data_IF_058499841930
#
_entry.id   IF_058499841930
#
_cell.length_a   1.000
_cell.length_b   1.000
_cell.length_c   1.000
_cell.angle_alpha   90.00
_cell.angle_beta   90.00
_cell.angle_gamma   90.00
#
_symmetry.space_group_name_H-M   'P 1'
#
loop_
_entity.id
_entity.type
_entity.pdbx_description
1 polymer ?
#
# COMPACT_ATOMS: atom_id res chain seq x y z
N UNK A 1 -35.61 18.36 20.46
CA UNK A 1 -34.23 18.87 19.91
C UNK A 1 -33.03 18.70 20.23
N UNK A 2 -32.06 18.30 19.67
CA UNK A 2 -30.61 17.97 19.93
C UNK A 2 -29.67 19.21 20.34
N UNK A 3 -29.84 19.73 21.52
CA UNK A 3 -29.14 20.67 21.85
C UNK A 3 -27.25 20.29 22.22
N UNK A 4 -26.22 20.51 21.48
CA UNK A 4 -24.93 20.05 21.26
C UNK A 4 -24.17 20.31 23.01
N UNK A 5 -24.68 19.82 23.86
CA UNK A 5 -23.52 20.12 24.89
C UNK A 5 -22.66 19.61 24.84
N UNK A 6 -21.75 19.68 24.07
CA UNK A 6 -20.44 19.12 24.15
C UNK A 6 -19.02 19.78 24.69
N UNK A 7 -18.66 19.26 25.95
CA UNK A 7 -17.85 19.67 26.91
C UNK A 7 -17.00 20.26 26.20
N UNK A 8 -16.46 21.91 26.26
CA UNK A 8 -15.03 22.25 25.64
C UNK A 8 -14.12 22.09 26.22
N UNK A 9 -13.38 20.63 25.92
CA UNK A 9 -12.33 20.16 26.63
C UNK A 9 -11.62 20.77 25.34
N UNK A 10 -10.27 20.84 25.32
CA UNK A 10 -9.65 21.78 24.44
C UNK A 10 -9.27 20.07 23.57
N UNK A 11 -9.08 20.27 22.15
CA UNK A 11 -9.00 19.74 21.70
C UNK A 11 -7.65 18.14 21.81
N UNK A 12 -7.49 17.42 21.90
CA UNK A 12 -6.52 16.73 22.88
C UNK A 12 -5.10 16.68 21.31
N UNK A 13 -3.86 17.12 21.36
CA UNK A 13 -3.29 17.21 20.31
C UNK A 13 -3.07 15.98 20.23
N UNK A 14 -2.95 15.28 18.95
CA UNK A 14 -2.49 13.99 18.47
C UNK A 14 -1.38 14.08 18.07
N UNK A 15 -0.39 13.79 19.13
CA UNK A 15 0.72 13.03 19.58
C UNK A 15 1.57 11.82 18.76
N UNK A 16 0.36 11.76 17.80
CA UNK A 16 0.85 10.73 17.00
C UNK A 16 1.59 11.01 15.76
N UNK A 17 2.63 10.09 15.54
CA UNK A 17 3.07 10.70 13.90
C UNK A 17 1.76 10.15 13.17
N UNK A 18 2.00 10.82 12.01
CA UNK A 18 1.26 10.57 10.55
C UNK A 18 1.38 9.72 10.28
N UNK A 19 0.56 8.73 9.14
CA UNK A 19 0.58 7.87 8.66
C UNK A 19 1.52 7.99 7.43
N UNK A 20 2.91 6.54 7.19
CA UNK A 20 3.18 6.47 6.58
C UNK A 20 3.16 6.97 5.12
N UNK A 21 3.80 7.99 3.97
CA UNK A 21 2.94 8.38 2.93
C UNK A 21 2.45 7.47 2.13
N UNK A 22 3.22 6.70 1.62
CA UNK A 22 3.05 5.28 0.50
C UNK A 22 1.51 4.73 1.95
N UNK A 23 1.45 3.98 2.90
CA UNK A 23 0.49 3.68 4.06
C UNK A 23 -1.05 4.40 3.49
N UNK A 24 -0.89 6.14 3.75
CA UNK A 24 -1.73 7.02 3.66
C UNK A 24 -2.90 6.36 2.80
N UNK A 25 -1.87 6.50 1.16
CA UNK A 25 -2.40 6.50 -0.01
C UNK A 25 -3.08 5.18 -0.62
N UNK A 26 -3.11 4.13 0.39
CA UNK A 26 -3.37 2.26 0.17
C UNK A 26 -4.86 2.66 1.24
N UNK A 27 -4.71 3.32 2.37
CA UNK A 27 -5.93 2.92 3.21
C UNK A 27 -6.71 4.41 2.62
N UNK A 28 -6.56 5.49 2.11
CA UNK A 28 -7.60 6.39 0.97
C UNK A 28 -7.85 5.62 0.07
N UNK A 29 -7.50 4.90 -0.81
CA UNK A 29 -7.74 3.57 -1.45
C UNK A 29 -8.89 2.97 -1.03
N UNK A 30 -8.35 2.07 -0.24
CA UNK A 30 -9.50 0.85 0.71
C UNK A 30 -10.86 1.74 1.01
N UNK A 31 -10.73 2.67 1.40
CA UNK A 31 -11.65 3.48 2.29
C UNK A 31 -12.66 3.99 1.30
N UNK A 32 -12.32 4.65 -0.36
CA UNK A 32 -12.66 4.88 -1.10
C UNK A 32 -13.31 3.53 -2.31
N UNK A 33 -12.71 2.66 -2.23
CA UNK A 33 -13.48 1.24 -2.83
C UNK A 33 -14.46 0.74 -1.67
N UNK A 34 -14.75 0.72 -0.50
CA UNK A 34 -15.46 0.20 0.54
C UNK A 34 -16.66 1.39 0.45
N UNK A 35 -16.56 2.97 0.45
CA UNK A 35 -17.83 3.72 0.12
C UNK A 35 -17.90 3.52 -1.49
N UNK A 36 -17.98 2.71 -2.39
CA UNK A 36 -17.87 3.16 -3.71
C UNK A 36 -17.54 4.64 -4.40
N UNK A 37 -16.77 4.86 -3.81
CA UNK A 37 -15.93 6.51 -4.60
C UNK A 37 -14.98 6.82 -5.67
N UNK A 38 -15.33 5.91 -6.61
CA UNK A 38 -14.66 5.60 -7.73
C UNK A 38 -13.54 6.45 -8.33
N UNK A 39 -14.10 7.87 -8.34
CA UNK A 39 -12.97 8.85 -8.63
C UNK A 39 -11.93 9.19 -7.66
N UNK A 40 -12.18 9.11 -6.41
CA UNK A 40 -11.05 9.06 -4.91
C UNK A 40 -10.41 8.20 -5.23
N UNK A 41 -10.53 6.69 -5.28
CA UNK A 41 -9.90 5.19 -5.41
C UNK A 41 -9.08 5.31 -6.82
N UNK A 42 -9.42 6.01 -8.25
CA UNK A 42 -8.91 6.20 -9.08
C UNK A 42 -7.64 7.33 -8.28
N UNK A 43 -8.41 8.49 -8.05
CA UNK A 43 -7.13 9.38 -7.33
C UNK A 43 -5.79 8.96 -6.91
N UNK A 44 -6.60 8.20 -5.45
CA UNK A 44 -5.37 7.24 -4.64
C UNK A 44 -4.86 6.81 -5.39
N UNK A 45 -5.36 5.91 -6.42
CA UNK A 45 -4.60 4.64 -6.74
C UNK A 45 -3.05 5.64 -7.62
N UNK A 46 -3.40 6.37 -8.33
CA UNK A 46 -2.40 7.32 -9.10
C UNK A 46 -1.30 8.09 -8.46
N UNK A 47 -2.06 8.51 -7.09
CA UNK A 47 -1.14 8.99 -6.35
C UNK A 47 0.25 8.38 -5.81
N UNK A 48 -0.40 7.19 -5.29
CA UNK A 48 -0.08 5.79 -4.78
C UNK A 48 0.94 5.27 -5.86
N UNK A 49 0.85 5.02 -6.82
CA UNK A 49 1.92 4.85 -8.27
C UNK A 49 3.29 6.01 -8.42
N UNK A 50 2.54 7.19 -8.43
CA UNK A 50 3.70 8.11 -8.55
C UNK A 50 4.44 8.34 -7.19
N UNK A 51 4.09 8.09 -5.77
CA UNK A 51 4.77 8.26 -4.91
C UNK A 51 5.73 6.69 -5.25
N UNK A 52 5.03 5.62 -5.28
CA UNK A 52 5.86 3.87 -5.15
C UNK A 52 6.88 4.50 -5.84
N UNK A 53 7.32 5.13 -6.65
CA UNK A 53 8.25 5.13 -7.99
C UNK A 53 9.42 6.12 -7.46
N UNK A 54 8.60 7.00 -6.48
CA UNK A 54 9.92 7.83 -5.77
C UNK A 54 10.63 7.02 -4.62
N UNK A 55 9.78 6.16 -4.08
CA UNK A 55 9.71 5.46 -2.65
C UNK A 55 10.28 4.62 -2.33
N UNK A 56 10.81 3.41 -3.86
CA UNK A 56 10.96 2.36 -3.60
C UNK A 56 12.42 2.12 -2.97
N UNK A 57 13.49 2.97 -2.72
CA UNK A 57 14.37 2.69 -2.25
C UNK A 57 14.20 2.83 -0.60
N UNK A 58 13.30 3.41 -0.84
CA UNK A 58 13.11 3.16 1.43
C UNK A 58 12.80 2.09 1.64
N UNK A 59 13.28 1.59 2.74
CA UNK A 59 12.67 0.39 3.85
C UNK A 59 11.07 0.21 3.99
N UNK A 60 10.47 1.30 3.62
CA UNK A 60 9.16 1.37 3.99
C UNK A 60 8.04 0.83 2.62
N UNK A 61 9.12 0.23 1.50
CA UNK A 61 8.23 -0.14 0.97
C UNK A 61 7.78 -1.48 0.89
N UNK A 62 8.55 -1.89 1.81
CA UNK A 62 8.67 -3.54 2.27
C UNK A 62 7.10 -3.47 3.13
N UNK A 63 6.78 -3.20 4.12
CA UNK A 63 6.02 -2.77 5.02
C UNK A 63 5.02 -2.45 4.21
N UNK A 64 5.02 -1.31 3.34
CA UNK A 64 4.23 -1.22 2.91
C UNK A 64 2.88 -2.52 1.46
N UNK A 65 3.65 -2.77 1.32
CA UNK A 65 3.65 -4.47 0.61
C UNK A 65 3.29 -5.31 1.43
N UNK A 66 3.40 -5.36 2.72
CA UNK A 66 2.83 -6.67 3.47
C UNK A 66 1.58 -5.13 4.02
N UNK A 67 1.39 -4.46 4.05
CA UNK A 67 -0.15 -3.82 4.23
C UNK A 67 -1.24 -4.22 3.07
N UNK A 68 -0.50 -4.06 1.95
CA UNK A 68 -1.23 -3.90 0.88
C UNK A 68 -2.69 -5.45 1.15
N UNK A 69 -0.94 -6.36 1.29
CA UNK A 69 -1.83 -8.21 0.79
C UNK A 69 -2.25 -8.23 2.32
N UNK A 70 -2.23 -7.59 3.25
CA UNK A 70 -3.35 -7.81 4.65
C UNK A 70 -4.96 -6.89 4.43
N UNK A 71 -4.27 -6.13 3.58
CA UNK A 71 -5.81 -5.57 3.46
C UNK A 71 -6.63 -5.82 2.49
N UNK A 72 -5.98 -5.93 1.69
CA UNK A 72 -6.73 -6.64 -0.03
C UNK A 72 -7.28 -7.75 -0.23
N UNK A 73 -7.83 -8.49 0.51
CA UNK A 73 -8.49 -9.62 0.60
C UNK A 73 -9.57 -9.73 -0.77
N UNK A 74 -9.13 -10.29 -1.59
CA UNK A 74 -9.93 -10.76 -2.96
C UNK A 74 -10.10 -9.82 -4.11
N UNK A 75 -10.38 -8.40 -4.05
CA UNK A 75 -10.64 -7.51 -5.64
C UNK A 75 -10.17 -6.24 -5.85
N UNK A 76 -8.80 -5.91 -4.89
CA UNK A 76 -8.31 -4.85 -5.33
C UNK A 76 -6.80 -5.03 -5.91
N UNK A 77 -7.09 -6.13 -7.34
CA UNK A 77 -6.66 -6.08 -7.95
C UNK A 77 -4.77 -5.07 -8.37
N UNK A 78 -5.57 -3.77 -8.63
CA UNK A 78 -4.59 -2.37 -9.10
C UNK A 78 -3.88 -2.26 -7.85
N UNK A 79 -3.81 -1.97 -6.97
CA UNK A 79 -2.47 -2.09 -6.14
C UNK A 79 -1.83 -3.07 -6.14
N UNK A 80 -2.09 -4.45 -5.56
CA UNK A 80 -1.38 -5.45 -5.63
C UNK A 80 -0.42 -5.45 -7.02
N UNK A 81 -1.09 -5.08 -8.28
CA UNK A 81 -0.46 -5.37 -9.46
C UNK A 81 1.12 -4.01 -9.53
N UNK A 82 0.57 -3.17 -8.70
CA UNK A 82 1.38 -1.71 -8.97
C UNK A 82 2.55 -2.08 -8.00
N UNK A 83 2.57 -2.72 -6.75
CA UNK A 83 3.36 -3.09 -6.04
C UNK A 83 4.12 -4.04 -6.77
N UNK A 84 3.57 -5.42 -7.31
CA UNK A 84 4.47 -6.41 -7.78
C UNK A 84 5.33 -6.02 -9.02
N UNK A 85 4.52 -4.94 -10.13
CA UNK A 85 5.22 -4.47 -11.20
C UNK A 85 6.42 -3.46 -10.48
N UNK A 86 6.72 -2.56 -9.56
CA UNK A 86 8.02 -1.87 -9.12
C UNK A 86 8.49 -2.92 -8.20
N UNK A 87 8.42 -4.03 -7.56
CA UNK A 87 8.84 -5.35 -7.47
C UNK A 87 9.78 -6.06 -8.25
N UNK A 88 8.84 -6.32 -8.92
CA UNK A 88 9.51 -6.50 -10.48
C UNK A 88 10.73 -5.88 -11.11
N UNK A 89 10.47 -4.56 -11.66
CA UNK A 89 11.42 -3.49 -11.85
C UNK A 89 12.73 -2.95 -11.33
N UNK A 90 12.64 -3.20 -9.85
CA UNK A 90 13.62 -2.92 -9.21
C UNK A 90 14.11 -4.36 -8.07
N UNK A 91 13.77 -5.45 -8.80
CA UNK A 91 13.97 -7.00 -8.00
C UNK A 91 15.64 -7.13 -8.04
N UNK A 92 16.72 -6.68 -8.28
CA UNK A 92 17.75 -6.62 -7.94
C UNK A 92 17.88 -5.78 -7.12
N UNK A 93 17.78 -4.35 -6.84
CA UNK A 93 18.11 -4.04 -5.34
C UNK A 93 17.09 -4.60 -4.23
N UNK A 94 16.14 -4.70 -4.85
CA UNK A 94 15.11 -4.69 -3.85
C UNK A 94 15.49 -6.75 -2.95
N UNK A 95 16.18 -7.40 -3.77
CA UNK A 95 16.72 -8.50 -3.28
C UNK A 95 18.06 -8.28 -2.14
N UNK A 96 18.60 -7.09 -2.43
CA UNK A 96 19.69 -6.85 -1.49
C UNK A 96 18.83 -6.40 0.02
N UNK A 97 18.06 -6.18 0.21
CA UNK A 97 17.56 -5.72 1.69
C UNK A 97 16.94 -7.16 1.70
N UNK A 98 17.46 -7.85 3.20
CA UNK A 98 16.76 -8.95 4.10
C UNK A 98 15.28 -9.10 4.21
N UNK A 99 14.92 -7.71 4.86
CA UNK A 99 13.12 -7.13 5.07
C UNK A 99 12.55 -8.19 3.46
N UNK A 100 12.95 -7.64 2.40
CA UNK A 100 12.16 -7.94 0.79
C UNK A 100 12.25 -9.73 1.07
N UNK A 101 13.97 -9.80 1.16
CA UNK A 101 14.09 -11.46 1.00
C UNK A 101 12.81 -12.59 2.25
N UNK A 102 13.05 -11.74 3.48
CA UNK A 102 11.82 -11.85 4.42
C UNK A 102 10.27 -12.38 3.68
N UNK A 103 9.50 -11.13 3.36
CA UNK A 103 8.84 -10.85 2.73
C UNK A 103 8.71 -11.87 1.83
N UNK A 104 9.18 -12.28 0.69
CA UNK A 104 9.26 -13.56 -0.59
C UNK A 104 9.17 -14.49 0.18
N UNK A 105 10.08 -15.27 0.92
CA UNK A 105 9.60 -15.84 2.10
C UNK A 105 8.70 -16.35 2.76
N UNK A 106 8.27 -15.35 3.43
CA UNK A 106 6.42 -15.68 4.47
C UNK A 106 5.45 -15.19 3.59
N UNK A 107 5.66 -14.44 2.57
CA UNK A 107 4.74 -13.88 1.41
C UNK A 107 3.82 -15.05 0.50
N UNK A 108 2.98 -15.70 1.28
CA UNK A 108 1.89 -16.68 0.28
C UNK A 108 1.97 -15.99 -1.06
N UNK A 109 0.81 -15.32 -1.25
CA UNK A 109 -0.03 -14.63 -2.30
C UNK A 109 1.52 -14.03 -3.29
N UNK A 110 1.77 -12.87 -2.37
CA UNK A 110 2.88 -12.06 -2.91
C UNK A 110 3.83 -12.59 -3.89
N UNK A 111 4.59 -14.04 -2.98
CA UNK A 111 5.62 -14.60 -4.02
C UNK A 111 5.53 -15.39 -4.92
N UNK A 112 3.76 -15.78 -4.73
CA UNK A 112 3.45 -16.30 -6.30
C UNK A 112 2.97 -15.16 -7.67
N UNK A 113 2.72 -14.27 -7.22
CA UNK A 113 2.23 -13.01 -8.09
C UNK A 113 3.63 -12.92 -8.62
N UNK A 114 4.46 -12.01 -7.63
CA UNK A 114 5.68 -11.95 -8.00
C UNK A 114 6.71 -13.10 -9.39
N UNK A 115 6.15 -14.19 -9.03
CA UNK A 115 6.71 -15.28 -10.07
C UNK A 115 6.09 -15.38 -10.57
N UNK A 116 4.84 -15.49 -11.11
CA UNK A 116 3.98 -15.23 -12.33
C UNK A 116 4.42 -14.03 -12.94
N UNK A 117 4.60 -12.78 -12.60
CA UNK A 117 5.02 -11.54 -13.66
C UNK A 117 6.33 -12.02 -14.06
N UNK A 118 7.35 -12.73 -13.30
CA UNK A 118 8.84 -12.97 -13.81
C UNK A 118 8.72 -13.95 -14.73
N UNK A 119 7.53 -14.83 -14.78
CA UNK A 119 7.67 -15.99 -15.60
C UNK A 119 7.07 -15.23 -16.89
N UNK A 120 5.85 -14.82 -16.81
CA UNK A 120 5.19 -14.14 -18.35
C UNK A 120 5.94 -13.04 -18.94
N UNK A 121 7.02 -12.57 -18.76
CA UNK A 121 8.25 -11.49 -19.10
C UNK A 121 9.04 -12.37 -20.62
N UNK A 122 8.95 -13.57 -20.34
CA UNK A 122 9.67 -14.81 -20.78
C UNK A 122 9.16 -15.26 -22.61
N UNK A 123 8.16 -14.43 -23.32
CA UNK A 123 7.34 -14.69 -24.62
C UNK A 123 7.15 -13.59 -25.09
#
# INVERSE_FOLDING_TARGET
MYTGNYLEDAAQELASQDDDELVKDVRVYVTADYFLVEDLKQHALSRFKSKLRQLWVSDRIVDCIREIYMTTVGTEHELRNAVTDIAKEHRSELWKKNAFRDLVHNGDDFAAELMGKLCSDQY
#
